data_IF_139324717991
#
_entry.id   IF_139324717991
#
_cell.length_a   1.000
_cell.length_b   1.000
_cell.length_c   1.000
_cell.angle_alpha   90.00
_cell.angle_beta   90.00
_cell.angle_gamma   90.00
#
_symmetry.space_group_name_H-M   'P 1'
#
loop_
_entity.id
_entity.type
_entity.pdbx_description
1 polymer ?
#
# COMPACT_ATOMS: atom_id res chain seq x y z
N UNK A 1 -3.48 7.71 -23.84
CA UNK A 1 -3.57 8.88 -23.37
C UNK A 1 -4.12 8.48 -22.10
N UNK A 2 -3.62 8.32 -21.13
CA UNK A 2 -3.95 7.74 -19.85
C UNK A 2 -5.14 8.95 -18.92
N UNK A 3 -6.23 8.74 -18.68
CA UNK A 3 -6.86 9.59 -17.94
C UNK A 3 -6.86 9.77 -16.42
N UNK A 4 -6.53 10.99 -16.39
CA UNK A 4 -5.84 11.20 -14.81
C UNK A 4 -7.38 11.09 -13.89
N UNK A 5 -7.71 10.09 -13.24
CA UNK A 5 -8.74 10.24 -12.71
C UNK A 5 -8.52 10.48 -11.09
N UNK A 6 -8.89 12.05 -10.98
CA UNK A 6 -9.35 13.27 -10.04
C UNK A 6 -9.97 12.55 -8.96
N UNK A 7 -9.07 12.36 -7.45
CA UNK A 7 -9.61 11.85 -5.94
C UNK A 7 -10.38 12.67 -5.62
N UNK A 8 -11.35 13.09 -4.83
CA UNK A 8 -11.91 13.84 -4.32
C UNK A 8 -11.77 14.15 -2.78
N UNK A 9 -11.14 13.14 -2.05
CA UNK A 9 -10.77 12.82 -0.88
C UNK A 9 -9.91 12.13 -0.81
N UNK A 10 -8.87 11.75 0.08
CA UNK A 10 -8.30 10.29 1.02
C UNK A 10 -7.93 10.60 2.13
N UNK A 11 -8.89 9.36 2.96
CA UNK A 11 -8.77 9.48 4.06
C UNK A 11 -8.09 8.19 4.49
N UNK A 12 -6.99 8.27 5.84
CA UNK A 12 -6.89 7.12 6.26
C UNK A 12 -6.99 6.93 7.33
N UNK A 13 -7.22 5.24 7.65
CA UNK A 13 -8.14 4.53 9.09
C UNK A 13 -7.00 3.81 9.37
N UNK A 14 -7.33 2.96 10.42
CA UNK A 14 -6.81 1.48 10.80
C UNK A 14 -7.93 1.06 9.85
N UNK A 15 -7.01 -0.67 9.70
CA UNK A 15 -7.79 -1.79 9.11
C UNK A 15 -8.68 -2.31 10.11
N UNK A 16 -10.18 -2.74 9.90
CA UNK A 16 -10.83 -3.59 10.39
C UNK A 16 -10.90 -5.21 9.89
N UNK A 17 -11.58 -5.85 10.84
CA UNK A 17 -11.69 -7.18 10.24
C UNK A 17 -12.44 -7.25 8.64
N UNK A 18 -13.12 -6.48 8.94
CA UNK A 18 -14.52 -6.37 7.46
C UNK A 18 -13.87 -5.97 6.17
N UNK A 19 -12.49 -5.38 6.51
CA UNK A 19 -11.86 -5.51 5.13
C UNK A 19 -10.90 -6.48 4.46
N UNK A 20 -11.30 -7.34 5.13
CA UNK A 20 -10.44 -9.07 4.91
C UNK A 20 -10.82 -9.13 3.20
N UNK A 21 -11.96 -9.10 2.85
CA UNK A 21 -11.91 -9.31 1.01
C UNK A 21 -11.44 -8.52 0.48
N UNK A 22 -11.91 -6.73 0.78
CA UNK A 22 -11.18 -5.79 -0.38
C UNK A 22 -9.07 -5.46 -0.47
N UNK A 23 -8.84 -5.69 1.07
CA UNK A 23 -7.82 -6.08 0.87
C UNK A 23 -6.72 -6.75 -0.03
N UNK A 24 -7.83 -8.23 0.28
CA UNK A 24 -7.01 -9.65 -0.20
C UNK A 24 -7.02 -9.45 -1.62
N UNK A 25 -8.29 -9.02 -2.55
CA UNK A 25 -8.58 -8.37 -3.80
C UNK A 25 -7.32 -7.16 -3.96
N UNK A 26 -6.98 -6.37 -3.40
CA UNK A 26 -6.20 -5.19 -3.53
C UNK A 26 -4.84 -5.81 -3.87
N UNK A 27 -4.01 -7.10 -2.95
CA UNK A 27 -2.76 -7.31 -2.57
C UNK A 27 -2.49 -8.24 -3.81
N UNK A 28 -3.88 -9.23 -4.25
CA UNK A 28 -3.21 -9.83 -5.00
C UNK A 28 -3.47 -9.01 -6.66
N UNK A 29 -3.99 -7.69 -6.94
CA UNK A 29 -4.26 -7.15 -8.21
C UNK A 29 -3.27 -6.28 -8.35
N UNK A 30 -2.42 -6.28 -7.08
CA UNK A 30 -1.25 -5.19 -6.75
C UNK A 30 0.01 -6.06 -7.38
N UNK A 31 0.17 -7.23 -6.71
CA UNK A 31 1.05 -8.11 -7.11
C UNK A 31 2.32 -7.99 -8.43
N UNK A 32 3.17 -7.93 -8.19
CA UNK A 32 4.33 -7.58 -9.32
C UNK A 32 5.48 -7.74 -8.85
N UNK A 33 6.34 -8.48 -10.46
CA UNK A 33 7.85 -8.72 -9.92
C UNK A 33 8.79 -7.23 -9.77
N UNK A 34 8.05 -6.15 -9.57
CA UNK A 34 8.76 -4.97 -9.22
C UNK A 34 8.93 -5.17 -7.83
N UNK A 35 8.05 -5.67 -6.74
CA UNK A 35 7.83 -5.51 -5.08
C UNK A 35 8.14 -6.71 -4.87
N UNK A 36 7.54 -7.83 -5.39
CA UNK A 36 7.20 -9.10 -4.81
C UNK A 36 8.33 -9.92 -4.45
N UNK A 37 8.55 -10.97 -3.42
CA UNK A 37 9.79 -12.05 -2.90
C UNK A 37 9.17 -12.94 -3.48
N UNK A 38 7.83 -13.12 -3.58
CA UNK A 38 7.00 -14.33 -3.59
C UNK A 38 6.46 -14.77 -5.21
N UNK A 39 6.17 -15.93 -5.31
CA UNK A 39 5.28 -15.95 -6.55
C UNK A 39 4.23 -15.45 -6.60
N UNK A 40 3.44 -15.48 -7.80
CA UNK A 40 2.14 -14.62 -7.80
C UNK A 40 1.22 -15.62 -7.15
N UNK A 41 0.21 -15.32 -6.07
CA UNK A 41 -1.09 -15.94 -5.34
C UNK A 41 -1.82 -16.58 -6.84
N UNK A 42 -2.17 -17.63 -6.59
CA UNK A 42 -2.91 -18.39 -6.85
C UNK A 42 -4.00 -19.07 -6.25
N UNK A 43 -5.48 -19.58 -7.05
CA UNK A 43 -6.46 -20.13 -6.08
C UNK A 43 -6.17 -21.62 -5.64
N UNK A 44 -6.63 -21.92 -4.33
CA UNK A 44 -7.56 -21.27 -3.76
C UNK A 44 -6.13 -20.08 -2.55
N UNK A 45 -7.08 -19.11 -2.19
CA UNK A 45 -5.89 -18.10 -1.76
C UNK A 45 -6.19 -17.88 -0.26
N UNK A 46 -4.93 -17.92 0.36
CA UNK A 46 -5.17 -17.56 1.96
C UNK A 46 -5.93 -16.63 2.14
N UNK A 47 -6.33 -16.40 3.43
CA UNK A 47 -6.91 -15.00 4.22
C UNK A 47 -5.89 -13.87 4.05
N UNK A 48 -6.24 -12.70 3.97
CA UNK A 48 -5.44 -11.70 4.16
C UNK A 48 -4.83 -11.44 5.22
N UNK A 49 -5.51 -11.20 6.33
CA UNK A 49 -5.46 -11.70 7.57
C UNK A 49 -5.53 -13.26 8.58
N UNK A 50 -4.51 -13.44 9.76
CA UNK A 50 -3.74 -14.29 9.90
C UNK A 50 -3.15 -13.77 10.89
N UNK A 51 -2.60 -14.62 12.03
CA UNK A 51 -1.89 -14.59 13.14
C UNK A 51 -0.89 -13.61 12.68
N UNK A 52 -0.17 -13.86 11.77
CA UNK A 52 1.05 -12.65 11.83
C UNK A 52 1.09 -11.35 10.82
N UNK A 53 -0.41 -11.22 10.20
CA UNK A 53 -1.19 -9.98 9.44
C UNK A 53 -2.44 -10.04 10.21
N UNK A 54 -2.34 -8.99 11.13
CA UNK A 54 -3.37 -8.52 12.28
C UNK A 54 -3.99 -7.60 11.85
N UNK A 55 -5.31 -7.17 11.22
CA UNK A 55 -5.83 -5.60 11.32
C UNK A 55 -5.52 -4.32 11.94
N UNK A 56 -5.03 -4.78 13.44
CA UNK A 56 -4.48 -3.57 14.04
C UNK A 56 -2.75 -3.40 13.35
N UNK A 57 -2.31 -4.35 12.48
CA UNK A 57 -1.29 -3.75 11.81
C UNK A 57 -1.19 -2.60 10.68
N UNK A 58 -2.09 -3.00 9.80
CA UNK A 58 -2.37 -1.79 9.15
C UNK A 58 -3.14 -0.66 9.07
N UNK A 59 -2.92 0.23 8.30
CA UNK A 59 -3.70 1.43 7.92
C UNK A 59 -4.18 1.12 6.31
N UNK A 60 -5.49 1.61 6.45
CA UNK A 60 -6.37 1.68 4.58
C UNK A 60 -6.50 2.98 4.28
N UNK A 61 -6.15 3.41 2.92
CA UNK A 61 -6.52 4.55 2.74
C UNK A 61 -7.53 4.47 1.73
N UNK A 62 -8.92 4.87 1.83
CA UNK A 62 -9.70 5.03 1.61
C UNK A 62 -9.99 6.69 0.54
N UNK A 63 -10.72 6.25 -0.48
CA UNK A 63 -11.14 7.33 -1.62
C UNK A 63 -12.28 7.16 -2.29
N UNK A 64 -12.68 8.25 -2.54
CA UNK A 64 -13.77 8.57 -3.35
C UNK A 64 -13.64 9.32 -5.22
N UNK A 65 -14.09 8.57 -6.02
CA UNK A 65 -14.16 9.24 -7.08
C UNK A 65 -15.65 10.40 -7.72
N UNK A 66 -15.20 10.99 -8.30
CA UNK A 66 -16.30 11.46 -9.04
C UNK A 66 -16.96 10.59 -10.02
N UNK A 67 -18.23 10.47 -9.60
CA UNK A 67 -19.03 10.34 -10.69
C UNK A 67 -18.70 11.04 -12.32
N UNK A 68 -18.14 10.43 -13.28
CA UNK A 68 -17.40 10.97 -14.33
C UNK A 68 -19.18 11.72 -15.42
N UNK A 69 -19.11 12.68 -15.51
CA UNK A 69 -20.54 13.39 -15.85
C UNK A 69 -21.01 12.46 -17.39
N UNK A 70 -21.68 11.39 -16.82
CA UNK A 70 -22.54 11.08 -18.26
C UNK A 70 -22.40 12.11 -19.64
N UNK A 71 -21.86 11.89 -20.11
CA UNK A 71 -22.63 12.18 -21.88
C UNK A 71 -24.10 11.84 -21.71
N UNK A 72 -24.88 13.32 -21.73
CA UNK A 72 -26.16 13.07 -22.25
C UNK A 72 -26.09 12.49 -23.85
N UNK A 73 -26.15 11.11 -24.49
CA UNK A 73 -26.47 10.68 -25.55
C UNK A 73 -27.64 9.65 -25.18
N UNK A 74 -28.65 9.71 -26.06
CA UNK A 74 -30.25 9.53 -26.10
C UNK A 74 -30.02 8.10 -25.75
N UNK A 75 -31.65 7.74 -25.12
CA UNK A 75 -31.50 6.62 -24.58
C UNK A 75 -32.54 5.75 -25.50
N UNK A 76 -31.86 4.47 -25.60
CA UNK A 76 -32.74 3.56 -26.39
C UNK A 76 -33.22 2.68 -25.13
N UNK A 77 -34.47 2.38 -25.29
CA UNK A 77 -35.11 1.47 -23.68
C UNK A 77 -34.50 -0.05 -23.82
N UNK A 78 -33.70 -0.98 -23.71
CA UNK A 78 -33.30 -2.17 -23.60
C UNK A 78 -32.75 -2.92 -22.26
N UNK A 79 -33.39 -3.32 -21.44
CA UNK A 79 -33.02 -4.44 -20.58
C UNK A 79 -32.22 -5.02 -20.48
N UNK A 80 -31.66 -4.91 -19.50
CA UNK A 80 -30.29 -5.70 -18.35
C UNK A 80 -29.77 -4.69 -17.48
N UNK A 81 -29.71 -6.00 -16.48
CA UNK A 81 -29.21 -5.91 -14.89
C UNK A 81 -27.72 -5.49 -15.04
N UNK A 82 -27.56 -4.24 -15.12
CA UNK A 82 -26.02 -4.07 -15.10
C UNK A 82 -25.59 -3.04 -13.38
N UNK A 83 -25.15 -3.52 -13.00
CA UNK A 83 -24.71 -2.79 -11.55
C UNK A 83 -23.99 -1.18 -11.60
N UNK A 84 -25.24 -0.22 -11.57
CA UNK A 84 -24.85 0.82 -11.38
C UNK A 84 -23.73 1.37 -10.15
N UNK A 85 -22.28 1.97 -10.94
CA UNK A 85 -21.15 2.06 -10.19
C UNK A 85 -22.11 3.78 -9.95
N UNK A 86 -22.67 3.43 -8.12
CA UNK A 86 -22.92 4.16 -7.47
C UNK A 86 -21.82 5.28 -7.48
N UNK A 87 -22.13 6.68 -7.90
CA UNK A 87 -21.49 7.79 -7.65
C UNK A 87 -21.37 8.44 -6.41
N UNK A 88 -20.27 8.06 -5.78
CA UNK A 88 -19.49 8.86 -4.83
C UNK A 88 -18.90 7.48 -3.64
N UNK A 89 -19.40 5.82 -3.71
CA UNK A 89 -18.98 5.33 -3.15
C UNK A 89 -16.92 5.38 -2.44
N UNK A 90 -17.41 5.60 -1.73
CA UNK A 90 -16.02 5.28 -0.81
C UNK A 90 -15.08 3.71 -0.99
N UNK A 91 -13.84 3.86 -1.55
CA UNK A 91 -13.24 2.25 -1.80
C UNK A 91 -11.72 2.42 -1.40
N UNK A 92 -11.59 1.58 -0.77
CA UNK A 92 -10.18 1.20 -0.34
C UNK A 92 -9.15 1.68 -1.36
N UNK A 93 -8.30 2.37 -1.58
CA UNK A 93 -7.29 2.48 -2.23
C UNK A 93 -5.88 2.53 -2.00
N UNK A 94 -5.72 2.09 -1.27
CA UNK A 94 -3.76 1.23 -1.14
C UNK A 94 -4.08 0.96 0.50
N UNK A 95 -3.02 0.51 0.96
CA UNK A 95 -2.60 -0.07 2.46
C UNK A 95 -1.61 0.03 2.78
N UNK A 96 -0.83 0.20 3.77
CA UNK A 96 0.58 0.11 4.50
C UNK A 96 0.67 -0.91 5.69
N UNK A 97 1.78 -1.68 5.91
CA UNK A 97 1.49 -2.19 6.98
C UNK A 97 2.93 -1.89 7.91
N UNK A 98 2.44 -1.76 9.01
CA UNK A 98 3.25 -1.56 10.19
C UNK A 98 3.63 -1.70 11.25
N UNK A 99 5.01 -2.78 11.52
CA UNK A 99 4.96 -3.68 12.69
C UNK A 99 6.03 -3.22 13.52
N UNK A 100 6.23 -3.93 15.15
CA UNK A 100 7.64 -4.30 15.60
C UNK A 100 8.96 -5.02 14.39
N UNK A 101 10.22 -4.23 14.30
CA UNK A 101 10.56 -5.30 13.45
C UNK A 101 11.23 -6.64 13.97
N UNK A 102 11.10 -6.36 15.25
CA UNK A 102 11.22 -7.99 16.70
C UNK A 102 10.58 -7.49 17.57
N UNK A 103 10.49 -9.00 18.74
CA UNK A 103 9.82 -8.73 19.36
C UNK A 103 10.67 -8.05 20.72
N UNK A 104 12.02 -8.25 20.36
CA UNK A 104 13.00 -7.47 21.31
C UNK A 104 12.53 -6.25 22.18
N UNK A 105 12.61 -6.50 23.35
CA UNK A 105 12.25 -4.91 24.19
C UNK A 105 13.03 -3.64 23.86
N UNK A 106 14.18 -3.98 23.46
CA UNK A 106 15.67 -3.41 23.51
C UNK A 106 15.51 -2.36 22.04
N UNK A 107 14.48 -2.97 21.14
CA UNK A 107 14.48 -2.14 19.71
C UNK A 107 12.70 -2.26 19.93
N UNK A 108 12.09 -2.01 20.96
CA UNK A 108 10.48 -1.22 21.04
C UNK A 108 10.48 0.34 20.41
N UNK A 109 11.24 0.88 20.15
CA UNK A 109 11.50 2.96 19.77
C UNK A 109 11.81 2.48 17.84
N UNK A 110 11.55 1.34 17.60
CA UNK A 110 11.59 1.27 16.28
C UNK A 110 10.30 1.10 15.39
N UNK A 111 9.95 1.12 14.23
CA UNK A 111 8.72 0.62 13.57
C UNK A 111 9.43 0.21 12.31
N UNK A 112 8.77 -0.51 11.62
CA UNK A 112 8.83 -1.39 10.36
C UNK A 112 7.56 -1.45 9.50
N UNK A 113 7.82 -0.78 8.26
CA UNK A 113 7.01 -0.86 7.23
C UNK A 113 7.47 -2.03 5.78
N UNK A 114 6.38 -3.04 6.72
CA UNK A 114 6.35 -4.14 5.14
C UNK A 114 5.32 -4.53 4.51
N UNK A 115 4.89 -3.80 4.02
CA UNK A 115 3.99 -3.63 3.24
C UNK A 115 3.65 -2.08 2.79
N UNK A 116 3.00 -1.86 1.30
CA UNK A 116 2.29 -0.65 0.67
C UNK A 116 2.07 -0.63 -0.86
N UNK A 117 0.93 -0.84 -0.68
CA UNK A 117 -0.06 -1.22 -1.71
C UNK A 117 -0.95 -0.23 -1.98
N UNK A 118 -1.56 0.14 -3.67
CA UNK A 118 -1.61 1.47 -3.81
C UNK A 118 -2.51 0.43 -5.20
N UNK A 119 -4.25 0.89 -5.12
CA UNK A 119 -4.77 0.14 -6.31
C UNK A 119 -4.36 0.73 -7.46
N UNK A 120 -4.78 0.35 -8.87
CA UNK A 120 -4.11 0.80 -10.18
C UNK A 120 -4.68 1.85 -10.57
N UNK A 121 -5.95 1.98 -9.84
CA UNK A 121 -7.27 3.07 -10.36
C UNK A 121 -6.66 4.73 -9.65
N UNK A 122 -5.79 4.78 -8.15
CA UNK A 122 -5.32 5.16 -7.45
C UNK A 122 -3.81 6.42 -7.38
N UNK A 123 -3.21 5.39 -8.32
CA UNK A 123 -1.95 5.70 -8.72
C UNK A 123 -2.05 6.99 -9.16
N UNK A 124 -0.64 7.59 -8.83
CA UNK A 124 -0.03 9.19 -9.20
C UNK A 124 -0.74 10.39 -8.18
N UNK A 125 -2.45 9.58 -7.65
CA UNK A 125 -2.84 10.78 -7.11
C UNK A 125 -2.72 10.86 -5.41
N UNK A 126 -1.29 10.52 -5.22
CA UNK A 126 -0.43 11.07 -3.74
C UNK A 126 -1.04 9.61 -2.83
N UNK A 127 -1.91 8.78 -3.03
CA UNK A 127 -2.30 7.89 -2.01
C UNK A 127 -1.31 7.21 -1.33
N UNK A 128 -0.31 6.77 -1.99
CA UNK A 128 1.14 5.92 -1.36
C UNK A 128 1.94 7.36 -0.73
N UNK A 129 1.70 8.68 -0.85
CA UNK A 129 2.89 9.43 0.27
C UNK A 129 1.86 9.64 1.63
N UNK A 130 0.48 10.17 1.07
CA UNK A 130 -0.39 10.27 2.19
C UNK A 130 -0.51 8.53 3.59
N UNK A 131 -0.47 7.49 2.94
CA UNK A 131 -0.41 6.31 3.71
C UNK A 131 1.15 6.27 4.71
N UNK A 132 2.31 6.62 3.54
CA UNK A 132 3.53 6.76 4.39
C UNK A 132 3.58 7.95 4.99
N UNK A 133 3.06 8.94 4.88
CA UNK A 133 2.73 9.76 6.05
C UNK A 133 1.98 9.48 7.49
N UNK A 134 0.62 9.06 7.03
CA UNK A 134 0.19 8.59 8.59
C UNK A 134 1.39 7.26 8.90
N UNK A 135 1.83 6.49 8.09
CA UNK A 135 2.57 5.22 8.99
C UNK A 135 3.41 6.02 10.00
N UNK A 136 4.20 7.31 9.29
CA UNK A 136 5.15 7.79 10.37
C UNK A 136 4.72 8.40 11.41
N UNK A 137 3.31 9.09 11.37
CA UNK A 137 2.34 9.71 12.48
C UNK A 137 1.96 8.56 12.88
N UNK A 138 1.67 7.49 12.63
CA UNK A 138 1.44 6.58 13.35
C UNK A 138 2.09 5.82 14.76
N UNK A 139 3.37 5.20 13.97
CA UNK A 139 4.78 5.10 14.59
C UNK A 139 5.18 5.93 15.95
N UNK A 140 5.31 7.55 15.84
CA UNK A 140 5.36 8.29 16.71
C UNK A 140 4.05 8.21 17.92
N UNK A 141 3.02 8.09 17.53
CA UNK A 141 2.19 7.87 18.18
C UNK A 141 2.54 6.42 19.22
N UNK A 142 2.72 5.67 18.49
CA UNK A 142 2.99 4.16 19.61
C UNK A 142 4.40 4.35 20.27
N UNK A 143 5.10 5.74 20.33
CA UNK A 143 6.63 5.98 21.16
C UNK A 143 7.54 5.85 20.46
N UNK A 144 7.44 5.16 18.74
CA UNK A 144 8.88 4.84 18.22
C UNK A 144 9.37 6.26 17.54
N UNK A 145 10.69 6.41 17.71
CA UNK A 145 11.69 7.16 17.23
C UNK A 145 12.20 7.16 16.05
N UNK A 146 12.05 6.37 15.28
CA UNK A 146 12.77 5.56 14.31
C UNK A 146 11.84 4.55 13.92
N UNK A 147 11.71 4.72 12.20
CA UNK A 147 10.76 4.10 11.26
C UNK A 147 11.80 3.59 9.61
N UNK A 148 12.13 2.14 9.71
CA UNK A 148 12.88 1.32 8.74
C UNK A 148 12.01 0.96 7.57
N UNK A 149 12.10 0.24 6.53
CA UNK A 149 11.89 -0.41 5.59
C UNK A 149 12.72 -1.34 4.83
N UNK A 150 12.39 -2.25 4.01
CA UNK A 150 12.77 -2.74 3.09
C UNK A 150 13.09 -2.50 1.28
N UNK A 151 13.41 -2.26 0.88
CA UNK A 151 13.03 -2.30 -0.89
C UNK A 151 13.89 -3.19 -1.69
N UNK A 152 13.39 -3.58 -2.96
CA UNK A 152 14.08 -4.17 -4.11
C UNK A 152 14.83 -2.83 -4.66
N UNK A 153 16.40 -3.45 -4.91
CA UNK A 153 16.80 -2.50 -5.87
C UNK A 153 16.35 -1.94 -6.71
N UNK A 154 16.24 -2.84 -7.86
CA UNK A 154 14.98 -2.52 -8.99
C UNK A 154 14.19 -1.95 -8.86
N UNK A 155 13.39 -1.78 -7.56
CA UNK A 155 12.14 -1.20 -7.45
C UNK A 155 11.88 0.74 -6.85
N UNK A 156 12.78 1.11 -8.79
CA UNK A 156 13.09 2.89 -8.37
C UNK A 156 11.89 3.33 -7.89
N UNK A 157 10.31 3.20 -8.81
CA UNK A 157 9.51 4.17 -7.74
C UNK A 157 9.17 4.07 -6.18
N UNK A 158 9.10 2.98 -5.67
CA UNK A 158 9.35 3.14 -3.98
C UNK A 158 10.44 3.68 -3.53
N UNK A 159 11.36 3.81 -4.00
CA UNK A 159 13.06 3.94 -3.24
C UNK A 159 12.75 5.46 -3.53
N UNK A 160 12.20 5.98 -4.91
CA UNK A 160 12.21 7.79 -5.25
C UNK A 160 11.15 8.05 -4.24
N UNK A 161 9.68 7.80 -3.90
CA UNK A 161 9.00 8.14 -2.77
C UNK A 161 9.07 8.25 -1.42
N UNK A 162 10.04 7.05 -1.21
CA UNK A 162 10.39 6.80 0.51
C UNK A 162 11.48 7.95 0.46
N UNK A 163 12.17 7.84 -0.57
CA UNK A 163 13.49 9.07 -0.33
C UNK A 163 12.80 10.63 -0.02
N UNK A 164 11.69 10.54 -1.10
CA UNK A 164 11.08 12.12 -1.00
C UNK A 164 10.48 12.30 0.45
N UNK A 165 9.87 11.23 1.20
CA UNK A 165 9.71 11.56 2.62
C UNK A 165 10.74 11.43 3.40
N UNK A 166 11.99 11.50 3.68
CA UNK A 166 13.10 11.29 4.54
C UNK A 166 13.56 10.13 4.65
N UNK A 167 13.66 9.24 3.89
CA UNK A 167 13.95 7.97 4.05
C UNK A 167 15.36 7.60 3.71
N UNK A 168 16.32 8.04 4.26
CA UNK A 168 18.22 7.25 3.66
C UNK A 168 18.13 6.37 3.33
N UNK A 169 19.14 5.56 2.30
CA UNK A 169 19.19 4.08 2.15
C UNK A 169 20.74 4.04 3.94
N UNK A 170 20.52 3.05 4.23
CA UNK A 170 21.29 2.53 5.81
C UNK A 170 21.69 1.73 5.13
N UNK A 171 21.53 0.38 4.36
CA UNK A 171 22.63 -0.49 3.68
C UNK A 171 21.75 -0.80 2.48
N UNK A 172 22.79 -1.69 1.88
CA UNK A 172 22.47 -2.97 1.08
C UNK A 172 22.71 -4.08 0.88
N UNK A 173 22.07 -5.36 0.98
CA UNK A 173 22.51 -6.38 0.83
C UNK A 173 22.38 -6.74 -0.37
N UNK A 174 23.58 -6.87 -1.06
CA UNK A 174 23.62 -7.15 -2.88
C UNK A 174 23.09 -8.39 -2.71
N UNK A 175 22.35 -8.63 -3.83
CA UNK A 175 22.24 -10.08 -4.48
C UNK A 175 21.59 -10.75 -3.11
N UNK A 176 21.04 -10.56 -2.55
CA UNK A 176 19.93 -10.91 -1.43
C UNK A 176 18.84 -11.73 -1.72
N UNK A 177 18.24 -11.73 -2.95
CA UNK A 177 17.33 -12.33 -3.45
C UNK A 177 17.69 -13.08 -5.21
N UNK A 178 17.37 -14.06 -5.33
CA UNK A 178 17.36 -14.49 -6.72
C UNK A 178 15.86 -14.29 -7.20
N UNK A 179 15.69 -13.67 -8.09
CA UNK A 179 14.39 -13.45 -8.95
C UNK A 179 14.18 -13.48 -10.22
N UNK A 180 13.85 -14.83 -10.99
CA UNK A 180 13.32 -14.56 -12.15
C UNK A 180 14.60 -14.52 -12.75
N UNK A 181 15.36 -15.33 -12.23
CA UNK A 181 16.78 -15.57 -12.99
C UNK A 181 18.01 -15.09 -12.96
N UNK A 182 18.01 -13.63 -12.00
CA UNK A 182 18.97 -13.03 -11.59
C UNK A 182 19.10 -12.38 -10.35
N UNK A 183 20.33 -12.32 -9.73
CA UNK A 183 20.76 -11.23 -8.13
C UNK A 183 19.63 -10.29 -7.75
N UNK A 184 19.37 -10.03 -7.07
CA UNK A 184 18.47 -8.49 -6.98
C UNK A 184 19.02 -8.28 -5.19
N UNK A 185 19.33 -6.76 -5.02
CA UNK A 185 19.76 -5.92 -4.16
C UNK A 185 18.28 -5.94 -2.99
N UNK A 186 18.89 -5.60 -1.76
CA UNK A 186 17.38 -5.73 -0.79
C UNK A 186 18.22 -4.21 0.10
N UNK A 187 17.32 -3.21 -0.22
CA UNK A 187 17.95 -2.13 0.13
C UNK A 187 16.98 -1.55 1.23
N UNK A 188 18.19 -1.16 2.78
CA UNK A 188 17.42 -0.58 4.01
C UNK A 188 17.46 0.65 3.84
N UNK A 189 16.41 0.72 3.96
CA UNK A 189 16.12 2.42 4.19
C UNK A 189 15.46 2.70 5.72
N UNK A 190 15.64 4.03 6.04
CA UNK A 190 15.37 4.45 7.62
C UNK A 190 15.01 6.24 7.68
N UNK A 191 14.22 6.30 8.66
CA UNK A 191 13.94 7.37 8.70
C UNK A 191 14.06 8.00 10.34
N UNK A 192 14.80 8.81 10.86
CA UNK A 192 14.41 9.32 12.42
C UNK A 192 13.22 9.81 12.63
N UNK A 193 12.26 9.54 13.55
CA UNK A 193 10.94 10.06 14.10
C UNK A 193 10.99 11.15 14.96
N UNK A 194 12.49 11.38 15.42
CA UNK A 194 12.52 12.35 16.43
C UNK A 194 12.50 13.38 16.06
N UNK A 195 11.75 14.63 17.20
CA UNK A 195 11.52 16.29 16.41
C UNK A 195 13.14 16.67 16.06
#
# INVERSE_FOLDING_TARGET
MSATTTLHSVSVRPALPADEEALGALDRSTWSTLHAVVPQPRPPYDPFFDERHRPEDFLVAEASTEAGAATEGEAEPGSGSGAAAEAGATRIAGYIRLVPPTPLACNAHVRQIQGLAVAAWARGAGVGRTLLRAACAEARRQGANRITLRVLGHNTPARALYASEGFAVEGVLSGEFFLHGRYVDDVLMGRSLAP
#
